data_IF_441154479872
#
_entry.id   IF_441154479872
#
_cell.length_a   1.000
_cell.length_b   1.000
_cell.length_c   1.000
_cell.angle_alpha   90.00
_cell.angle_beta   90.00
_cell.angle_gamma   90.00
#
_symmetry.space_group_name_H-M   'P 1'
#
loop_
_entity.id
_entity.type
_entity.pdbx_description
1 polymer ?
#
# COMPACT_ATOMS: atom_id res chain seq x y z
N UNK A 1 14.78 5.47 4.08
CA UNK A 1 13.81 6.45 4.88
C UNK A 1 13.71 7.56 4.81
N UNK A 2 14.72 8.09 4.89
CA UNK A 2 15.02 9.82 4.22
C UNK A 2 14.58 10.66 3.49
N UNK A 3 14.62 10.11 2.05
CA UNK A 3 13.74 10.75 0.93
C UNK A 3 12.05 10.62 1.20
N UNK A 4 12.11 9.47 1.69
CA UNK A 4 10.15 9.33 2.00
C UNK A 4 9.64 10.00 2.97
N UNK A 5 10.27 10.24 4.11
CA UNK A 5 9.89 11.73 4.86
C UNK A 5 9.91 12.77 4.16
N UNK A 6 10.80 13.27 3.13
CA UNK A 6 10.91 14.70 2.76
C UNK A 6 9.56 14.74 1.94
N UNK A 7 9.17 13.49 1.20
CA UNK A 7 7.71 13.55 0.13
C UNK A 7 6.50 13.36 0.70
N UNK A 8 6.98 12.38 1.97
CA UNK A 8 5.52 11.74 2.80
C UNK A 8 4.82 12.96 4.05
N UNK A 9 5.68 13.95 3.83
CA UNK A 9 5.74 15.08 5.14
C UNK A 9 4.00 15.61 4.79
N UNK A 10 3.49 15.52 5.54
CA UNK A 10 1.61 16.38 5.76
C UNK A 10 0.71 15.30 4.90
N UNK A 11 1.11 14.35 4.71
CA UNK A 11 0.08 13.20 3.69
C UNK A 11 -0.47 12.16 4.68
N UNK A 12 -1.69 11.54 5.03
CA UNK A 12 -2.44 10.99 6.02
C UNK A 12 -2.93 9.59 5.48
N UNK A 13 -2.61 9.39 3.57
CA UNK A 13 -2.60 8.47 2.91
C UNK A 13 -1.73 8.51 2.23
N UNK A 14 -1.18 6.86 1.16
CA UNK A 14 -0.32 7.26 0.25
C UNK A 14 -1.07 5.89 -0.48
N UNK A 15 -0.81 5.38 -1.43
CA UNK A 15 -1.56 4.24 -2.63
C UNK A 15 -0.32 3.20 -3.12
N UNK A 16 0.40 2.38 -2.69
CA UNK A 16 1.59 1.75 -3.41
C UNK A 16 0.98 0.92 -4.56
N UNK A 17 1.71 1.21 -5.52
CA UNK A 17 1.19 0.65 -7.18
C UNK A 17 2.38 -0.47 -7.51
N UNK A 18 1.85 -1.62 -7.38
CA UNK A 18 2.61 -2.77 -7.77
C UNK A 18 3.61 -3.53 -5.76
N UNK A 19 2.28 -3.55 -5.16
CA UNK A 19 2.92 -3.89 -3.91
C UNK A 19 3.38 -5.42 -4.11
N UNK A 20 3.61 -6.35 -4.80
CA UNK A 20 3.85 -7.23 -5.37
C UNK A 20 3.66 -8.00 -3.47
N UNK A 21 4.90 -8.64 -3.17
CA UNK A 21 4.67 -9.24 -2.03
C UNK A 21 3.55 -8.66 -0.85
N UNK A 22 3.90 -7.29 -0.38
CA UNK A 22 3.59 -6.57 0.40
C UNK A 22 4.75 -6.59 1.86
N UNK A 23 5.58 -7.15 1.42
CA UNK A 23 6.79 -6.85 2.48
C UNK A 23 7.41 -4.97 2.82
N UNK A 24 7.62 -4.41 1.41
CA UNK A 24 7.65 -3.13 1.61
C UNK A 24 6.89 -2.41 2.37
N UNK A 25 5.17 -2.72 1.96
CA UNK A 25 4.58 -2.19 2.43
C UNK A 25 3.84 -2.15 4.04
N UNK A 26 4.35 -3.65 4.71
CA UNK A 26 4.53 -3.56 5.92
C UNK A 26 5.64 -3.29 6.35
N UNK A 27 7.22 -2.97 5.75
CA UNK A 27 8.49 -2.14 6.49
C UNK A 27 7.89 -1.10 6.85
N UNK A 28 7.27 0.16 5.81
CA UNK A 28 6.84 1.07 5.41
C UNK A 28 5.88 1.74 6.46
N UNK A 29 4.62 0.42 6.91
CA UNK A 29 4.05 0.83 7.20
C UNK A 29 4.45 1.04 8.89
N UNK A 30 4.94 0.30 9.11
CA UNK A 30 5.76 0.74 10.67
C UNK A 30 6.75 2.05 11.07
N UNK A 31 7.16 2.36 9.79
CA UNK A 31 8.35 3.27 9.77
C UNK A 31 7.36 4.39 9.87
N UNK A 32 6.01 4.75 9.64
CA UNK A 32 4.97 5.88 9.47
C UNK A 32 3.84 5.35 9.59
N UNK A 33 3.61 5.16 11.15
CA UNK A 33 2.44 4.95 11.52
C UNK A 33 1.22 6.09 11.57
N UNK A 34 1.38 7.07 11.39
CA UNK A 34 0.76 8.15 10.74
C UNK A 34 -0.08 8.20 9.46
N UNK A 35 0.32 7.43 8.80
CA UNK A 35 0.37 7.35 7.69
C UNK A 35 -0.52 5.57 6.94
N UNK A 36 -1.57 6.10 6.67
CA UNK A 36 -2.64 5.10 5.83
C UNK A 36 -1.71 4.33 4.84
N UNK A 37 -1.11 2.88 4.54
CA UNK A 37 -0.24 2.73 3.86
C UNK A 37 -1.39 1.48 2.57
N UNK A 38 -2.10 2.04 1.80
CA UNK A 38 -2.89 1.41 0.80
C UNK A 38 -1.85 0.56 -0.08
N UNK A 39 -2.20 -0.53 -0.37
CA UNK A 39 -1.58 -1.34 -1.26
C UNK A 39 -2.03 -2.44 -2.63
N UNK A 40 -1.88 -1.77 -3.47
CA UNK A 40 -2.54 -1.87 -4.77
C UNK A 40 -1.64 -3.10 -5.63
N UNK A 41 -2.43 -4.00 -6.23
CA UNK A 41 -1.71 -4.60 -7.13
C UNK A 41 -2.60 -5.75 -8.21
N UNK A 42 -2.20 -6.63 -9.11
CA UNK A 42 -3.02 -7.19 -9.93
C UNK A 42 -3.86 -8.24 -9.05
N UNK A 43 -4.93 -9.03 -9.72
CA UNK A 43 -5.28 -9.96 -8.51
C UNK A 43 -4.70 -10.99 -8.08
N UNK A 44 -3.56 -11.60 -9.28
CA UNK A 44 -2.71 -12.79 -8.91
C UNK A 44 -1.61 -12.55 -7.50
N UNK A 45 -1.82 -11.14 -7.52
CA UNK A 45 -0.65 -11.12 -6.06
C UNK A 45 -1.51 -10.38 -4.60
N UNK A 46 -2.88 -10.39 -5.16
CA UNK A 46 -3.39 -10.06 -3.52
C UNK A 46 -3.66 -11.05 -2.30
N UNK A 47 -3.72 -11.87 -2.90
CA UNK A 47 -3.50 -13.34 -1.55
C UNK A 47 -2.33 -13.36 -0.93
N UNK A 48 -0.93 -13.24 -2.08
CA UNK A 48 0.45 -12.28 -0.68
C UNK A 48 0.18 -11.72 -0.11
N UNK A 49 -0.36 -10.46 -0.63
CA UNK A 49 -0.17 -9.36 -0.20
C UNK A 49 -1.16 -8.99 1.07
N UNK A 50 -2.30 -10.16 1.53
CA UNK A 50 -2.61 -9.90 2.60
C UNK A 50 -2.73 -11.01 3.82
N UNK A 51 -1.68 -11.80 3.17
CA UNK A 51 -1.12 -12.96 4.25
C UNK A 51 -0.02 -12.34 4.82
N UNK A 52 0.59 -11.52 4.16
CA UNK A 52 1.52 -10.24 4.50
C UNK A 52 1.07 -9.29 5.35
N UNK A 53 -0.08 -8.92 5.26
CA UNK A 53 -0.55 -7.65 5.63
C UNK A 53 -1.22 -8.40 7.67
N UNK A 54 -1.94 -9.25 7.10
CA UNK A 54 -2.82 -10.04 7.93
C UNK A 54 -1.69 -10.61 9.25
N UNK A 55 0.02 -10.85 8.78
CA UNK A 55 0.72 -11.64 10.11
C UNK A 55 1.60 -10.27 10.55
N UNK A 56 1.59 -9.20 9.99
CA UNK A 56 1.48 -8.01 10.44
C UNK A 56 1.41 -7.05 11.06
N UNK A 57 -0.27 -7.43 10.90
CA UNK A 57 -1.73 -6.99 12.44
C UNK A 57 -1.66 -5.65 12.14
N UNK A 58 -0.46 -4.49 11.36
CA UNK A 58 -0.87 -3.50 11.71
C UNK A 58 -2.23 -2.66 11.66
N UNK A 59 -2.66 -1.03 12.38
CA UNK A 59 -3.98 -1.04 11.81
C UNK A 59 -4.06 -0.20 10.97
N UNK A 60 -2.44 0.87 10.12
CA UNK A 60 -2.62 1.21 9.09
C UNK A 60 -2.16 0.85 7.85
N UNK A 61 -2.28 -0.55 7.89
CA UNK A 61 -2.26 -1.21 6.35
C UNK A 61 -4.12 -1.82 6.19
N UNK A 62 -4.88 -1.13 5.55
CA UNK A 62 -6.02 -1.78 5.27
C UNK A 62 -5.96 -2.89 4.17
N UNK A 63 -6.88 -3.71 3.89
CA UNK A 63 -7.34 -4.64 2.41
C UNK A 63 -6.46 -4.04 1.32
N UNK A 64 -5.15 -4.50 0.41
CA UNK A 64 -4.87 -4.29 -0.36
C UNK A 64 -5.97 -4.13 -1.56
N UNK A 65 -6.24 -3.11 -2.75
CA UNK A 65 -6.71 -2.77 -3.79
C UNK A 65 -6.61 -4.00 -4.76
N UNK A 66 -7.29 -4.34 -5.42
CA UNK A 66 -7.38 -4.81 -7.24
C UNK A 66 -6.86 -3.61 -7.87
N UNK A 67 -5.85 -3.40 -8.54
CA UNK A 67 -5.47 -2.27 -9.89
C UNK A 67 -5.09 -2.66 -10.51
N UNK A 68 -5.35 -3.12 -12.21
CA UNK A 68 -3.97 -3.37 -13.25
C UNK A 68 -4.38 -2.16 -13.69
N UNK A 69 -3.26 -1.30 -13.81
CA UNK A 69 -2.89 -0.19 -14.44
C UNK A 69 -2.99 -0.65 -16.00
N UNK A 70 -3.15 -1.21 -16.50
CA UNK A 70 -3.28 -1.47 -17.59
C UNK A 70 -5.00 -1.58 -18.28
N UNK A 71 -5.92 -1.66 -17.13
CA UNK A 71 -7.21 -1.46 -17.51
C UNK A 71 -7.28 -0.02 -18.08
N UNK A 72 -9.00 0.69 -18.36
CA UNK A 72 -9.67 1.48 -17.95
C UNK A 72 -9.28 2.24 -16.73
N UNK A 73 -8.41 3.66 -16.86
CA UNK A 73 -8.83 4.74 -15.26
C UNK A 73 -9.93 5.23 -15.26
N UNK A 74 -10.68 5.04 -14.23
CA UNK A 74 -11.84 5.58 -13.52
C UNK A 74 -11.52 7.13 -14.18
N UNK A 75 -12.55 7.94 -14.92
CA UNK A 75 -12.77 9.47 -14.99
C UNK A 75 -13.00 10.30 -13.38
N UNK A 76 -12.38 11.16 -13.38
CA UNK A 76 -12.38 12.31 -12.60
C UNK A 76 -13.95 12.69 -12.27
N UNK A 77 -15.02 12.30 -11.53
CA UNK A 77 -16.44 12.60 -11.39
C UNK A 77 -16.38 13.96 -10.79
#
# INVERSE_FOLDING_TARGET
LAILREHLGGHERILEIGSGTGQHAVYFARCFPGIIWQTSDREENLQGIKAWLSEAGLSNTPAPLHLDVRASWPEET
#
